data_IF_132614346235
#
_entry.id   IF_132614346235
#
_cell.length_a   1.000
_cell.length_b   1.000
_cell.length_c   1.000
_cell.angle_alpha   90.00
_cell.angle_beta   90.00
_cell.angle_gamma   90.00
#
_symmetry.space_group_name_H-M   'P 1'
#
loop_
_entity.id
_entity.type
_entity.pdbx_description
1 polymer ?
#
# COMPACT_ATOMS: atom_id res chain seq x y z
N UNK A 1 -2.87 14.36 40.52
CA UNK A 1 -2.68 13.58 39.57
C UNK A 1 -0.76 12.90 39.54
N UNK A 2 -0.55 13.14 40.57
CA UNK A 2 1.28 11.86 40.38
C UNK A 2 1.26 10.93 41.77
N UNK A 3 -0.09 10.60 41.87
CA UNK A 3 -0.19 9.50 42.86
C UNK A 3 -0.60 8.29 42.79
N UNK A 4 -1.49 8.50 41.74
CA UNK A 4 -2.03 7.53 41.29
C UNK A 4 -1.17 6.24 40.23
N UNK A 5 -0.31 6.62 39.47
CA UNK A 5 0.84 6.04 39.23
C UNK A 5 2.21 5.08 40.07
N UNK A 6 1.93 5.64 41.09
CA UNK A 6 2.82 4.98 41.99
C UNK A 6 2.29 3.43 42.58
N UNK A 7 1.20 3.55 42.93
CA UNK A 7 0.54 2.27 43.68
C UNK A 7 0.44 1.15 42.54
N UNK A 8 0.52 0.74 41.31
CA UNK A 8 0.84 -0.05 40.27
C UNK A 8 2.41 -0.85 40.24
N UNK A 9 3.55 0.01 40.64
CA UNK A 9 4.48 -0.74 40.05
C UNK A 9 5.17 -1.05 41.85
N UNK A 10 4.74 -1.50 42.88
CA UNK A 10 5.16 -1.56 44.17
C UNK A 10 5.21 -3.13 44.19
N UNK A 11 4.22 -4.09 43.28
CA UNK A 11 3.76 -5.02 43.84
C UNK A 11 4.47 -6.61 43.75
N UNK A 12 5.46 -6.12 43.17
CA UNK A 12 6.32 -7.59 42.18
C UNK A 12 7.79 -7.41 42.64
N UNK A 13 8.31 -6.74 43.81
CA UNK A 13 9.72 -7.07 44.03
C UNK A 13 10.07 -6.84 45.31
N UNK A 14 9.85 -8.52 46.22
CA UNK A 14 10.81 -8.20 47.15
C UNK A 14 10.62 -10.25 47.98
N UNK A 15 11.85 -10.63 48.41
CA UNK A 15 12.25 -12.28 48.57
C UNK A 15 11.38 -12.76 49.80
N UNK A 16 11.11 -14.00 49.66
CA UNK A 16 11.16 -15.03 50.38
C UNK A 16 11.28 -14.83 52.01
N UNK A 17 10.69 -15.90 52.97
CA UNK A 17 10.93 -16.90 53.51
C UNK A 17 9.64 -17.51 54.19
N UNK A 18 9.67 -18.93 54.19
CA UNK A 18 9.12 -20.20 54.87
C UNK A 18 7.96 -19.93 55.32
N UNK A 19 7.16 -20.98 55.85
CA UNK A 19 6.82 -22.78 55.72
C UNK A 19 5.64 -23.41 55.88
N UNK A 20 4.98 -24.44 56.06
CA UNK A 20 3.92 -25.52 55.37
C UNK A 20 2.87 -25.95 55.14
N UNK A 21 2.31 -26.05 54.42
CA UNK A 21 1.14 -26.79 54.69
C UNK A 21 0.93 -27.80 52.96
N UNK A 22 0.82 -28.98 53.38
CA UNK A 22 0.73 -30.01 52.16
C UNK A 22 -0.66 -30.08 51.19
N UNK A 23 -0.77 -30.07 50.65
CA UNK A 23 -1.43 -31.07 48.73
C UNK A 23 -2.78 -30.94 49.16
N UNK A 24 -3.76 -30.90 48.19
CA UNK A 24 -4.12 -31.54 46.84
C UNK A 24 -4.78 -31.17 45.40
N UNK A 25 -3.83 -31.84 44.12
CA UNK A 25 -4.05 -31.32 42.87
C UNK A 25 -5.45 -31.85 42.23
N UNK A 26 -6.09 -30.60 41.69
CA UNK A 26 -6.66 -30.85 40.78
C UNK A 26 -6.17 -29.98 39.53
N UNK A 27 -6.14 -30.54 37.83
CA UNK A 27 -5.47 -29.91 36.89
C UNK A 27 -6.38 -29.04 36.57
N UNK A 28 -6.28 -27.46 36.33
CA UNK A 28 -7.41 -26.81 35.16
C UNK A 28 -6.70 -27.21 34.16
N UNK A 29 -7.04 -27.23 32.80
CA UNK A 29 -6.73 -27.51 31.36
C UNK A 29 -6.14 -26.06 31.02
N UNK A 30 -5.09 -26.29 30.74
CA UNK A 30 -4.24 -24.95 30.24
C UNK A 30 -4.88 -24.72 28.81
N UNK A 31 -5.15 -23.34 27.80
CA UNK A 31 -5.50 -23.28 27.25
C UNK A 31 -4.35 -23.14 26.06
N UNK A 32 -4.21 -23.35 25.28
CA UNK A 32 -3.05 -23.30 24.06
C UNK A 32 -2.64 -21.75 23.91
N UNK A 33 -1.45 -21.61 23.88
CA UNK A 33 -0.87 -20.24 23.62
C UNK A 33 -0.67 -19.97 22.16
N UNK A 34 -1.49 -19.43 21.23
CA UNK A 34 -0.95 -19.37 19.67
C UNK A 34 0.22 -18.93 19.82
N UNK A 35 0.86 -19.60 18.86
CA UNK A 35 2.04 -19.21 18.58
C UNK A 35 2.35 -18.14 18.27
N UNK A 36 3.04 -17.18 18.40
CA UNK A 36 3.99 -15.88 17.63
C UNK A 36 4.39 -16.32 16.02
N UNK A 37 3.93 -16.25 15.39
CA UNK A 37 3.89 -16.43 13.83
C UNK A 37 4.73 -15.91 13.63
N UNK A 38 6.39 -15.51 13.56
CA UNK A 38 7.38 -15.22 12.86
C UNK A 38 7.77 -15.07 11.21
N UNK A 39 7.14 -13.92 11.00
CA UNK A 39 7.07 -13.82 9.68
C UNK A 39 8.79 -13.42 9.46
N UNK A 40 9.40 -14.49 8.30
CA UNK A 40 10.63 -14.28 7.84
C UNK A 40 10.37 -13.48 6.76
N UNK A 41 10.95 -12.64 6.78
CA UNK A 41 11.68 -11.78 4.78
C UNK A 41 12.63 -12.45 4.68
N UNK A 42 12.45 -13.22 3.50
CA UNK A 42 13.33 -13.51 3.40
C UNK A 42 13.64 -12.44 2.05
N UNK A 43 14.96 -11.67 2.34
CA UNK A 43 15.91 -10.58 0.85
C UNK A 43 16.21 -11.67 -0.19
N UNK A 44 15.39 -11.46 -1.42
CA UNK A 44 15.41 -12.80 -2.47
C UNK A 44 16.55 -11.90 -3.44
N UNK A 45 18.24 -12.60 -3.83
CA UNK A 45 18.77 -12.38 -4.94
C UNK A 45 18.42 -12.99 -5.94
N UNK A 46 18.46 -11.92 -6.82
CA UNK A 46 18.19 -12.36 -8.73
C UNK A 46 18.97 -13.23 -8.98
N UNK A 47 18.62 -14.29 -9.56
CA UNK A 47 19.54 -15.67 -10.40
C UNK A 47 18.56 -15.75 -11.17
N UNK A 48 18.46 -14.67 -12.22
CA UNK A 48 17.33 -15.01 -13.63
C UNK A 48 18.40 -16.14 -14.27
N UNK A 49 17.60 -17.68 -13.94
CA UNK A 49 18.06 -18.94 -14.85
C UNK A 49 16.92 -18.42 -16.23
N UNK A 50 17.53 -17.87 -17.28
CA UNK A 50 16.74 -18.09 -18.49
C UNK A 50 16.63 -19.53 -18.89
N UNK A 51 15.67 -20.19 -19.09
CA UNK A 51 14.99 -20.87 -20.31
C UNK A 51 14.36 -20.46 -21.04
N UNK A 52 14.86 -20.47 -22.55
CA UNK A 52 14.67 -20.75 -23.96
C UNK A 52 13.02 -20.25 -24.31
N UNK A 53 13.17 -19.11 -25.39
CA UNK A 53 12.29 -19.56 -26.22
C UNK A 53 11.21 -18.25 -26.28
N UNK A 54 10.63 -17.68 -25.30
CA UNK A 54 9.61 -16.81 -25.41
C UNK A 54 9.34 -15.62 -24.71
N UNK A 55 10.29 -14.38 -24.92
CA UNK A 55 9.70 -13.34 -24.02
C UNK A 55 8.48 -13.35 -23.41
N UNK A 56 7.97 -13.24 -22.33
CA UNK A 56 6.92 -13.33 -21.95
C UNK A 56 6.22 -11.25 -21.99
N UNK A 57 5.03 -11.23 -22.76
CA UNK A 57 4.82 -9.71 -23.07
C UNK A 57 4.12 -9.32 -22.00
N UNK A 58 4.19 -7.81 -21.74
CA UNK A 58 3.79 -6.83 -20.90
C UNK A 58 3.22 -6.23 -21.09
N UNK A 59 1.72 -5.93 -20.87
CA UNK A 59 1.02 -4.59 -20.45
C UNK A 59 1.09 -3.71 -19.38
N UNK A 60 0.71 -2.74 -19.52
CA UNK A 60 1.04 -1.68 -19.09
C UNK A 60 0.02 -0.32 -19.19
N UNK A 61 -1.01 -0.21 -17.88
CA UNK A 61 -1.99 0.55 -18.16
C UNK A 61 -1.72 1.49 -17.23
N UNK A 62 -2.09 2.83 -17.60
CA UNK A 62 -1.65 4.05 -16.84
C UNK A 62 -0.77 4.21 -16.08
N UNK A 63 -0.07 5.71 -16.85
CA UNK A 63 1.18 6.37 -16.70
C UNK A 63 1.14 7.47 -15.75
N UNK A 64 0.54 7.27 -14.63
CA UNK A 64 0.67 8.88 -13.48
C UNK A 64 2.19 8.29 -13.07
N UNK A 65 1.80 9.26 -11.98
CA UNK A 65 3.33 9.40 -11.08
C UNK A 65 4.05 8.48 -10.99
N UNK A 66 2.95 6.78 -10.71
CA UNK A 66 4.14 5.41 -10.20
C UNK A 66 4.01 4.76 -11.42
N UNK A 67 2.84 4.67 -12.16
CA UNK A 67 2.99 3.84 -13.53
C UNK A 67 3.66 4.07 -14.41
N UNK A 68 4.51 5.28 -14.80
CA UNK A 68 5.09 5.46 -15.42
C UNK A 68 6.82 4.92 -14.85
N UNK A 69 7.40 5.16 -13.96
CA UNK A 69 8.65 4.83 -13.60
C UNK A 69 8.45 3.41 -13.03
N UNK A 70 7.06 2.60 -12.70
CA UNK A 70 7.45 1.17 -13.23
C UNK A 70 7.43 0.64 -14.26
N UNK A 71 6.54 1.20 -14.95
CA UNK A 71 7.24 0.38 -16.30
C UNK A 71 8.26 0.76 -17.26
N UNK A 72 8.52 1.28 -16.49
CA UNK A 72 10.30 2.63 -17.37
C UNK A 72 11.41 1.25 -16.61
N UNK A 73 10.84 0.82 -15.65
CA UNK A 73 11.96 -0.42 -14.30
C UNK A 73 11.86 -1.66 -15.76
N UNK A 74 10.63 -2.30 -15.95
CA UNK A 74 10.30 -3.24 -17.27
C UNK A 74 11.06 -2.93 -18.45
N UNK A 75 11.21 -1.92 -18.80
CA UNK A 75 11.63 -1.80 -20.22
C UNK A 75 13.22 -1.68 -19.88
N UNK A 76 13.84 -0.69 -18.78
CA UNK A 76 15.25 -1.21 -18.41
C UNK A 76 15.99 -2.45 -18.38
N UNK A 77 14.85 -2.75 -17.64
CA UNK A 77 15.00 -4.95 -17.70
C UNK A 77 15.14 -5.72 -19.04
N UNK A 78 14.93 -4.75 -19.81
CA UNK A 78 14.61 -6.06 -20.98
C UNK A 78 13.24 -5.92 -21.96
N UNK A 79 12.37 -6.10 -20.60
CA UNK A 79 11.00 -6.78 -20.89
C UNK A 79 10.17 -5.84 -22.09
N UNK A 80 9.25 -6.84 -23.08
CA UNK A 80 8.72 -6.46 -23.93
C UNK A 80 7.33 -6.00 -23.50
N UNK A 81 7.29 -4.42 -23.45
CA UNK A 81 6.19 -3.49 -22.76
C UNK A 81 5.31 -2.79 -24.26
N UNK A 82 4.00 -2.85 -23.86
CA UNK A 82 2.95 -2.58 -24.54
C UNK A 82 2.52 -1.65 -23.27
N UNK A 83 2.11 -0.23 -23.53
CA UNK A 83 1.53 0.43 -22.73
C UNK A 83 0.53 1.42 -23.01
N UNK A 84 -0.32 1.81 -22.65
CA UNK A 84 -1.47 2.64 -22.75
C UNK A 84 -2.04 3.44 -21.46
N UNK A 85 -2.28 4.71 -21.79
CA UNK A 85 -2.81 5.83 -20.81
C UNK A 85 -3.63 6.59 -21.50
N UNK A 86 -4.93 6.86 -20.79
CA UNK A 86 -5.87 7.78 -21.69
C UNK A 86 -5.26 9.33 -22.02
N UNK A 87 -4.49 9.67 -21.16
CA UNK A 87 -3.50 10.83 -22.22
C UNK A 87 -2.23 10.27 -22.81
N UNK A 88 -2.58 10.19 -24.32
CA UNK A 88 -1.35 9.44 -25.32
C UNK A 88 -0.07 10.35 -24.62
N UNK A 89 0.09 11.48 -24.59
CA UNK A 89 1.13 12.21 -24.41
C UNK A 89 2.40 11.70 -23.29
N UNK A 90 1.66 10.76 -22.27
CA UNK A 90 2.11 10.59 -21.49
C UNK A 90 2.78 9.04 -21.65
N UNK A 91 2.88 8.57 -22.80
CA UNK A 91 3.33 7.47 -23.20
C UNK A 91 4.65 7.89 -23.95
N UNK A 92 4.36 9.12 -24.52
CA UNK A 92 5.50 9.34 -25.71
C UNK A 92 6.75 9.31 -24.70
N UNK A 93 7.21 9.30 -23.54
CA UNK A 93 9.10 9.23 -22.99
C UNK A 93 8.98 7.52 -23.16
N UNK A 94 7.79 6.56 -22.61
CA UNK A 94 8.37 5.15 -23.03
C UNK A 94 8.45 5.22 -24.01
N UNK A 95 7.06 5.43 -25.22
CA UNK A 95 7.79 4.67 -26.39
C UNK A 95 8.78 4.90 -26.73
N UNK A 96 9.50 6.09 -26.47
CA UNK A 96 10.73 6.85 -26.77
C UNK A 96 12.11 5.66 -26.14
N UNK A 97 11.82 5.15 -25.33
CA UNK A 97 12.53 4.12 -24.21
C UNK A 97 12.55 2.96 -24.90
N UNK A 98 11.48 2.49 -26.15
CA UNK A 98 10.95 1.16 -26.61
C UNK A 98 10.29 0.30 -26.69
N UNK A 99 8.54 1.37 -25.46
CA UNK A 99 7.46 0.60 -25.26
C UNK A 99 6.72 0.52 -26.85
N UNK A 100 6.38 -0.20 -26.75
CA UNK A 100 4.77 -0.37 -27.69
C UNK A 100 3.79 -0.01 -27.44
N UNK A 101 2.81 0.55 -28.31
CA UNK A 101 1.63 1.72 -27.85
C UNK A 101 0.70 1.08 -28.52
N UNK A 102 -0.25 0.99 -27.85
CA UNK A 102 -2.04 0.82 -27.96
C UNK A 102 -2.58 1.57 -27.59
N UNK A 103 -4.23 2.37 -28.96
CA UNK A 103 -4.93 3.04 -28.29
C UNK A 103 -6.35 2.55 -27.36
N UNK A 104 -6.49 1.84 -26.45
CA UNK A 104 -7.66 1.00 -25.70
C UNK A 104 -6.57 -0.07 -24.63
N UNK A 105 -7.14 -0.06 -23.91
CA UNK A 105 -6.75 -0.96 -22.87
C UNK A 105 -7.06 -2.46 -23.06
N UNK A 106 -8.11 -2.50 -24.06
CA UNK A 106 -8.61 -4.15 -24.80
C UNK A 106 -7.54 -4.46 -25.65
N UNK A 107 -7.10 -3.42 -26.50
CA UNK A 107 -5.91 -3.93 -27.36
C UNK A 107 -4.37 -4.10 -26.91
N UNK A 108 -4.34 -3.33 -25.67
CA UNK A 108 -2.76 -3.99 -24.76
C UNK A 108 -3.04 -5.17 -24.13
N UNK A 109 -4.81 -5.70 -23.77
CA UNK A 109 -4.83 -7.30 -22.91
C UNK A 109 -4.39 -8.16 -23.92
N UNK A 110 -5.37 -7.80 -25.15
CA UNK A 110 -5.34 -8.97 -26.22
C UNK A 110 -3.90 -9.09 -26.93
N UNK A 111 -2.72 -8.67 -26.38
CA UNK A 111 -1.20 -8.61 -27.23
C UNK A 111 -0.39 -9.19 -26.21
N UNK A 112 -0.83 -8.81 -24.62
CA UNK A 112 0.15 -9.30 -24.04
C UNK A 112 -0.16 -10.24 -23.55
N UNK A 113 0.37 -11.31 -22.47
CA UNK A 113 0.84 -12.43 -21.85
C UNK A 113 0.31 -12.04 -20.01
N UNK A 114 0.86 -10.60 -19.65
CA UNK A 114 0.47 -10.14 -18.67
C UNK A 114 0.31 -8.69 -18.69
N UNK A 115 -0.53 -8.37 -18.16
CA UNK A 115 -1.53 -6.77 -17.93
C UNK A 115 -1.48 -6.49 -17.00
N UNK A 116 -0.29 -5.31 -16.67
CA UNK A 116 -0.69 -4.48 -15.31
C UNK A 116 -1.44 -3.25 -15.03
N UNK A 117 -2.06 -2.84 -14.68
CA UNK A 117 -3.35 -1.71 -14.24
C UNK A 117 -2.54 -0.96 -12.75
N UNK A 118 -2.73 0.55 -13.47
CA UNK A 118 -1.87 1.41 -12.05
C UNK A 118 -2.68 2.73 -12.44
N UNK A 119 -3.99 2.83 -11.83
CA UNK A 119 -4.76 3.53 -12.04
C UNK A 119 -4.92 4.75 -10.56
N UNK A 120 -5.45 5.83 -11.09
CA UNK A 120 -5.84 7.02 -9.76
C UNK A 120 -6.98 6.71 -8.67
N UNK A 121 -8.08 6.22 -8.72
CA UNK A 121 -9.04 5.54 -7.91
C UNK A 121 -9.43 4.50 -8.46
N UNK A 122 -10.73 3.55 -7.84
CA UNK A 122 -11.66 2.56 -7.90
C UNK A 122 -12.44 3.07 -9.22
N UNK A 123 -12.79 3.77 -9.71
CA UNK A 123 -13.78 4.41 -10.39
C UNK A 123 -12.95 3.82 -11.94
N UNK A 124 -11.55 4.29 -11.84
CA UNK A 124 -10.73 4.47 -12.83
C UNK A 124 -10.27 2.85 -13.23
N UNK A 125 -10.08 1.96 -11.93
CA UNK A 125 -9.00 0.70 -12.53
C UNK A 125 -10.55 -0.11 -12.64
N UNK A 126 -12.11 0.13 -12.41
CA UNK A 126 -12.84 -0.63 -12.63
C UNK A 126 -13.55 -0.23 -14.17
N UNK A 127 -13.47 0.79 -14.80
CA UNK A 127 -13.85 1.58 -16.01
C UNK A 127 -12.66 1.08 -16.83
N UNK A 128 -10.92 1.25 -16.89
CA UNK A 128 -10.14 0.67 -17.50
C UNK A 128 -10.26 -0.95 -18.15
N UNK A 129 -10.50 -1.56 -16.31
CA UNK A 129 -10.49 -3.12 -16.27
C UNK A 129 -12.11 -3.52 -17.01
N UNK A 130 -12.88 -2.86 -17.25
CA UNK A 130 -14.39 -4.04 -16.85
C UNK A 130 -15.21 -2.83 -18.29
N UNK A 131 -14.68 -1.43 -18.84
CA UNK A 131 -15.65 -0.38 -19.23
C UNK A 131 -15.95 -0.85 -21.10
N UNK A 132 -16.25 -0.37 -21.63
CA UNK A 132 -16.55 -0.73 -23.12
C UNK A 132 -15.30 -0.92 -24.04
N UNK A 133 -14.53 -0.22 -23.78
CA UNK A 133 -13.07 -0.90 -24.64
C UNK A 133 -11.74 -1.28 -23.13
N UNK A 134 -12.55 -1.89 -22.19
CA UNK A 134 -11.76 -2.02 -20.91
C UNK A 134 -10.74 -3.54 -21.22
N UNK A 135 -9.95 -3.62 -20.77
CA UNK A 135 -9.28 -5.20 -20.85
C UNK A 135 -10.02 -6.41 -21.03
N UNK A 136 -10.82 -6.64 -20.23
CA UNK A 136 -11.56 -7.91 -20.08
C UNK A 136 -12.33 -8.05 -21.63
N UNK A 137 -12.40 -6.91 -22.46
CA UNK A 137 -13.11 -6.90 -24.08
C UNK A 137 -11.79 -7.72 -25.05
N UNK A 138 -10.71 -7.95 -24.28
CA UNK A 138 -9.01 -8.15 -25.37
C UNK A 138 -8.66 -9.20 -24.64
N UNK A 139 -8.60 -9.39 -23.35
CA UNK A 139 -7.89 -11.03 -22.31
C UNK A 139 -8.64 -12.01 -22.52
N UNK A 140 -7.98 -13.03 -22.11
CA UNK A 140 -9.03 -14.06 -22.32
C UNK A 140 -7.99 -15.27 -21.76
N UNK A 141 -8.38 -16.85 -21.80
CA UNK A 141 -7.37 -17.86 -21.65
C UNK A 141 -6.00 -17.62 -21.53
N UNK A 142 -5.00 -18.22 -20.91
CA UNK A 142 -3.58 -18.14 -20.64
C UNK A 142 -3.24 -16.83 -20.18
N UNK A 143 -4.14 -15.87 -20.28
CA UNK A 143 -3.26 -14.50 -19.86
C UNK A 143 -3.51 -13.64 -18.34
N UNK A 144 -2.72 -13.07 -18.16
CA UNK A 144 -3.41 -12.28 -16.44
C UNK A 144 -3.37 -10.93 -16.41
N UNK A 145 -4.23 -10.28 -16.01
CA UNK A 145 -4.22 -9.01 -15.07
C UNK A 145 -4.33 -8.84 -13.91
N UNK A 146 -2.84 -8.31 -13.75
CA UNK A 146 -2.37 -7.58 -12.29
C UNK A 146 -2.51 -6.24 -12.00
N UNK A 147 -3.55 -6.04 -11.21
CA UNK A 147 -4.35 -4.64 -10.55
C UNK A 147 -3.32 -4.02 -9.84
N UNK A 148 -2.08 -3.40 -9.72
CA UNK A 148 -1.68 -2.99 -8.90
C UNK A 148 -1.90 -1.53 -8.12
N UNK A 149 -3.16 -0.99 -8.62
CA UNK A 149 -3.63 0.24 -8.42
C UNK A 149 -3.85 0.61 -6.74
N UNK A 150 -4.67 1.31 -6.13
CA UNK A 150 -5.24 1.83 -4.70
C UNK A 150 -6.62 1.16 -4.64
N UNK A 151 -7.28 0.14 -4.16
CA UNK A 151 -8.33 -0.02 -4.36
C UNK A 151 -9.26 -0.45 -2.81
N UNK A 152 -10.58 -0.42 -3.23
CA UNK A 152 -11.37 -1.43 -2.36
C UNK A 152 -11.66 -2.98 -2.45
N UNK A 153 -11.42 -3.77 -1.17
CA UNK A 153 -11.87 -5.01 -1.12
C UNK A 153 -13.16 -5.34 -2.34
N UNK A 154 -14.00 -4.64 -2.38
CA UNK A 154 -15.65 -4.60 -3.26
C UNK A 154 -14.96 -4.59 -4.24
N UNK A 155 -14.32 -3.33 -5.22
CA UNK A 155 -13.56 -3.08 -6.34
C UNK A 155 -12.65 -4.34 -7.01
N UNK A 156 -11.81 -4.67 -6.27
CA UNK A 156 -11.17 -5.59 -6.56
C UNK A 156 -11.82 -7.09 -6.91
N UNK A 157 -12.34 -7.43 -6.06
CA UNK A 157 -13.94 -8.45 -6.19
C UNK A 157 -14.67 -8.51 -7.75
N UNK A 158 -14.76 -7.45 -8.13
CA UNK A 158 -15.87 -6.52 -8.86
C UNK A 158 -15.06 -7.27 -10.55
N UNK A 159 -13.43 -6.46 -10.25
CA UNK A 159 -12.76 -6.60 -11.43
C UNK A 159 -12.30 -8.52 -11.86
N UNK A 160 -12.11 -8.52 -10.43
CA UNK A 160 -11.66 -10.07 -10.59
C UNK A 160 -12.89 -10.65 -11.23
N UNK A 161 -14.61 -10.68 -10.74
CA UNK A 161 -14.88 -11.07 -11.27
C UNK A 161 -15.32 -10.93 -12.87
N UNK A 162 -14.98 -10.12 -13.36
CA UNK A 162 -15.11 -9.64 -14.70
C UNK A 162 -14.07 -10.25 -15.48
N UNK A 163 -12.90 -10.12 -15.04
CA UNK A 163 -11.87 -10.55 -15.84
C UNK A 163 -11.86 -12.29 -16.03
N UNK A 164 -12.59 -12.69 -14.64
CA UNK A 164 -12.20 -14.26 -14.76
C UNK A 164 -14.01 -15.14 -15.33
N UNK A 165 -14.01 -13.93 -15.79
CA UNK A 165 -15.13 -14.37 -16.61
C UNK A 165 -14.86 -14.85 -18.13
N UNK A 166 -13.88 -13.97 -18.57
CA UNK A 166 -13.11 -13.96 -19.74
C UNK A 166 -12.10 -15.59 -19.67
N UNK A 167 -11.90 -15.83 -19.24
CA UNK A 167 -10.99 -17.32 -18.92
C UNK A 167 -10.04 -16.83 -18.25
N UNK A 168 -9.56 -15.47 -18.18
CA UNK A 168 -8.39 -14.99 -17.88
C UNK A 168 -7.89 -15.40 -16.19
N UNK A 169 -6.42 -15.04 -15.87
CA UNK A 169 -6.34 -14.90 -14.12
C UNK A 169 -6.36 -12.95 -13.78
N UNK A 170 -6.69 -13.43 -12.27
CA UNK A 170 -6.46 -12.00 -11.76
C UNK A 170 -6.09 -12.02 -10.62
N UNK A 171 -5.00 -11.11 -10.52
CA UNK A 171 -4.13 -10.80 -9.19
C UNK A 171 -4.40 -9.30 -8.96
N UNK A 172 -4.66 -8.87 -7.12
CA UNK A 172 -4.47 -7.61 -6.85
C UNK A 172 -3.27 -7.82 -6.51
N UNK A 173 -2.19 -6.36 -6.37
CA UNK A 173 -0.71 -6.25 -6.00
C UNK A 173 -0.97 -5.15 -5.79
N UNK A 174 -1.77 -4.19 -4.61
CA UNK A 174 -1.66 -2.77 -4.28
C UNK A 174 0.09 -2.56 -3.59
N UNK A 175 0.63 -1.64 -3.34
CA UNK A 175 1.86 -1.57 -3.85
C UNK A 175 2.18 -0.31 -2.48
N UNK A 176 3.02 -0.29 -1.79
CA UNK A 176 3.50 0.47 -0.54
C UNK A 176 4.82 0.84 -0.88
N UNK A 177 5.06 2.18 -0.85
CA UNK A 177 6.16 3.21 -1.60
C UNK A 177 5.31 4.18 -2.02
N UNK A 178 6.23 5.38 -2.30
CA UNK A 178 5.76 6.71 -3.04
C UNK A 178 6.55 6.46 -4.94
N UNK A 179 6.55 7.45 -4.69
CA UNK A 179 7.14 8.05 -6.65
C UNK A 179 8.77 7.75 -6.64
N UNK A 180 9.63 8.18 -5.72
CA UNK A 180 10.92 7.49 -5.32
C UNK A 180 11.08 5.99 -5.10
N UNK A 181 10.47 5.12 -4.21
CA UNK A 181 10.45 4.03 -4.27
C UNK A 181 9.98 3.47 -5.57
N UNK A 182 9.14 3.48 -6.36
CA UNK A 182 8.48 3.26 -7.83
C UNK A 182 9.63 3.43 -8.85
N UNK A 183 10.56 4.66 -8.67
CA UNK A 183 12.00 4.96 -9.94
C UNK A 183 12.91 3.93 -9.54
N UNK A 184 13.21 3.28 -8.00
CA UNK A 184 14.65 2.31 -7.52
C UNK A 184 13.65 1.19 -7.52
N UNK A 185 12.83 0.93 -8.28
CA UNK A 185 12.41 -0.38 -7.97
C UNK A 185 12.55 -1.09 -6.64
N UNK A 186 11.82 -0.20 -5.66
CA UNK A 186 11.68 -0.62 -4.10
C UNK A 186 10.81 -0.48 -3.48
N UNK A 187 9.33 -0.85 -4.67
CA UNK A 187 7.87 -1.06 -4.16
C UNK A 187 7.53 -2.32 -2.51
N UNK A 188 6.82 -2.58 -1.94
CA UNK A 188 6.33 -3.76 -1.42
C UNK A 188 5.54 -3.72 -2.42
N UNK A 189 5.10 -5.14 -2.88
CA UNK A 189 3.64 -5.65 -3.08
C UNK A 189 2.79 -6.17 -2.29
N UNK A 190 1.50 -5.91 -1.95
CA UNK A 190 0.56 -6.83 -1.57
C UNK A 190 -0.28 -7.69 -1.86
N UNK A 191 -0.23 -8.54 -2.70
CA UNK A 191 -0.33 -9.96 -3.40
C UNK A 191 -1.66 -10.86 -2.92
N UNK A 192 -2.71 -10.80 -3.35
CA UNK A 192 -3.65 -11.84 -3.36
C UNK A 192 -4.48 -12.13 -4.67
N UNK A 193 -5.07 -13.17 -5.02
CA UNK A 193 -5.91 -13.79 -5.65
C UNK A 193 -5.08 -15.23 -6.48
N UNK A 194 -5.10 -14.78 -7.83
CA UNK A 194 -4.58 -16.31 -8.39
C UNK A 194 -3.14 -16.70 -8.39
N UNK A 195 -3.04 -17.81 -7.39
CA UNK A 195 -1.37 -18.40 -7.03
C UNK A 195 -0.72 -18.35 -8.58
N UNK A 196 -1.02 -19.07 -9.36
CA UNK A 196 -0.38 -19.69 -10.40
C UNK A 196 0.00 -17.74 -11.60
N UNK A 197 -0.95 -17.33 -11.07
CA UNK A 197 -1.21 -15.92 -11.84
C UNK A 197 0.53 -15.24 -11.13
N UNK A 198 0.56 -14.81 -9.63
CA UNK A 198 0.98 -14.37 -9.04
C UNK A 198 2.60 -14.78 -8.98
N UNK A 199 2.92 -16.33 -9.32
CA UNK A 199 4.25 -16.87 -9.80
C UNK A 199 4.44 -16.56 -10.82
N UNK A 200 3.68 -16.59 -11.97
CA UNK A 200 4.13 -15.99 -13.37
C UNK A 200 4.66 -14.11 -13.08
N UNK A 201 4.23 -13.54 -12.77
CA UNK A 201 4.00 -11.94 -12.60
C UNK A 201 5.13 -12.04 -11.90
N UNK A 202 5.64 -13.22 -11.01
CA UNK A 202 6.65 -12.55 -9.51
C UNK A 202 7.74 -11.91 -10.19
N UNK A 203 8.74 -12.22 -11.50
CA UNK A 203 10.05 -11.79 -11.80
C UNK A 203 9.99 -10.36 -12.54
N UNK A 204 8.33 -9.90 -12.53
CA UNK A 204 8.16 -8.25 -12.93
C UNK A 204 8.12 -7.42 -12.07
N UNK A 205 7.11 -8.44 -11.11
CA UNK A 205 7.13 -7.78 -9.69
C UNK A 205 8.24 -7.18 -8.87
N UNK A 206 9.34 -8.50 -8.71
CA UNK A 206 10.37 -8.32 -8.34
C UNK A 206 12.11 -7.31 -9.07
N UNK A 207 11.54 -6.93 -10.38
CA UNK A 207 11.98 -5.70 -10.85
C UNK A 207 11.63 -4.38 -10.23
N UNK A 208 10.31 -4.16 -10.13
CA UNK A 208 9.73 -2.99 -9.70
C UNK A 208 9.56 -3.17 -8.45
N UNK A 209 10.22 -3.63 -7.48
CA UNK A 209 10.06 -3.77 -5.86
C UNK A 209 10.66 -5.03 -5.32
N UNK A 210 11.02 -4.16 -3.84
CA UNK A 210 12.03 -5.28 -3.26
C UNK A 210 11.28 -6.30 -2.47
N UNK A 211 10.30 -6.43 -2.60
CA UNK A 211 9.47 -7.63 -1.38
C UNK A 211 8.13 -7.78 -2.31
N UNK A 212 7.47 -8.83 -1.75
CA UNK A 212 5.94 -9.00 -2.27
C UNK A 212 5.47 -10.17 -1.26
N UNK A 213 3.94 -9.75 -0.69
CA UNK A 213 3.88 -10.67 0.05
C UNK A 213 2.24 -11.25 -0.32
N UNK A 214 2.35 -12.55 -0.38
CA UNK A 214 1.02 -13.28 -1.29
C UNK A 214 0.05 -13.29 0.34
N UNK A 215 -1.44 -12.67 0.45
CA UNK A 215 -2.18 -12.59 1.20
C UNK A 215 -3.26 -13.57 1.12
N UNK A 216 -3.26 -14.47 0.03
CA UNK A 216 -4.24 -15.41 -0.01
C UNK A 216 -5.41 -15.08 -1.18
N UNK A 217 -6.72 -15.04 -0.63
CA UNK A 217 -7.95 -14.90 -1.27
C UNK A 217 -7.92 -13.42 -1.76
N UNK A 218 -8.54 -12.79 -2.99
CA UNK A 218 -8.81 -11.45 -3.96
C UNK A 218 -9.80 -10.56 -2.58
N UNK A 219 -8.91 -9.24 -2.82
CA UNK A 219 -9.58 -8.44 -1.52
C UNK A 219 -8.78 -8.25 -0.20
N UNK A 220 -7.77 -8.93 0.06
CA UNK A 220 -6.86 -9.42 1.35
C UNK A 220 -5.51 -8.23 0.79
N UNK A 221 -5.10 -8.46 -0.38
CA UNK A 221 -4.20 -7.27 -0.77
C UNK A 221 -5.00 -5.60 -0.67
N UNK A 222 -5.92 -5.60 -1.40
CA UNK A 222 -6.72 -4.17 -0.87
C UNK A 222 -7.09 -4.33 0.15
N UNK A 223 -7.56 -4.77 1.35
CA UNK A 223 -7.76 -4.41 2.67
C UNK A 223 -6.24 -3.95 3.32
N UNK A 224 -5.15 -4.83 3.15
CA UNK A 224 -4.07 -4.89 4.18
C UNK A 224 -3.05 -3.36 3.50
N UNK A 225 -3.81 -2.59 1.93
CA UNK A 225 -3.37 -1.67 1.42
C UNK A 225 -3.68 -0.77 2.19
N UNK A 226 -4.63 -0.85 2.79
CA UNK A 226 -5.80 0.06 3.44
C UNK A 226 -5.29 0.45 4.43
N UNK A 227 -5.14 -0.84 5.33
CA UNK A 227 -5.22 -0.52 6.62
C UNK A 227 -3.66 -0.39 7.03
N UNK A 228 -2.68 -0.37 6.33
CA UNK A 228 -1.28 0.57 6.16
C UNK A 228 -1.44 2.02 5.79
N UNK A 229 -2.27 2.08 5.23
CA UNK A 229 -2.48 3.88 4.48
C UNK A 229 -3.10 4.91 5.57
N UNK A 230 -3.81 3.56 6.23
CA UNK A 230 -5.04 4.29 7.26
C UNK A 230 -4.09 4.78 7.97
N UNK A 231 -3.06 3.72 9.03
CA UNK A 231 -2.13 3.77 10.10
C UNK A 231 -1.04 5.23 9.97
N UNK A 232 -0.50 5.24 8.32
CA UNK A 232 0.41 6.05 8.15
C UNK A 232 -0.26 7.27 8.12
N UNK A 233 -1.68 7.90 7.62
CA UNK A 233 -2.10 8.70 7.50
C UNK A 233 -2.25 9.44 9.52
N UNK A 234 -3.09 8.71 9.82
CA UNK A 234 -2.71 8.88 10.77
C UNK A 234 -1.65 9.16 12.31
N UNK A 235 -0.69 8.81 11.43
CA UNK A 235 0.85 9.40 12.05
C UNK A 235 1.18 10.36 11.76
N UNK A 236 0.77 10.34 10.43
CA UNK A 236 0.99 11.70 10.15
C UNK A 236 0.52 13.05 10.49
N UNK A 237 -0.83 12.88 10.81
CA UNK A 237 -1.80 13.79 11.47
C UNK A 237 -0.82 14.01 13.22
N UNK A 238 -0.45 13.28 13.34
CA UNK A 238 -0.18 13.01 15.01
C UNK A 238 1.17 13.61 14.96
N UNK A 239 1.92 13.80 13.95
CA UNK A 239 2.94 14.38 14.18
C UNK A 239 2.73 15.65 13.56
N UNK A 240 2.41 16.32 12.90
CA UNK A 240 1.84 17.19 12.70
C UNK A 240 1.32 18.13 14.04
N UNK A 241 0.57 17.61 14.86
CA UNK A 241 0.46 18.36 16.34
C UNK A 241 1.18 18.20 16.99
N UNK A 242 2.26 17.67 16.98
CA UNK A 242 3.54 17.42 17.59
C UNK A 242 4.53 18.48 17.47
N UNK A 243 4.61 18.80 15.94
CA UNK A 243 5.43 19.93 15.76
C UNK A 243 5.07 21.32 15.62
N UNK A 244 3.87 21.32 15.31
CA UNK A 244 2.71 22.83 16.28
C UNK A 244 3.16 23.02 17.60
N UNK A 245 2.96 21.94 18.59
CA UNK A 245 2.83 21.74 19.92
C UNK A 245 4.38 22.44 20.09
N UNK A 246 5.31 21.43 19.43
CA UNK A 246 6.68 22.19 19.89
C UNK A 246 7.37 23.43 19.69
N UNK A 247 6.55 23.73 18.17
CA UNK A 247 6.88 25.11 18.18
C UNK A 247 6.17 26.47 19.31
N UNK A 248 5.22 25.92 19.21
CA UNK A 248 4.46 26.77 20.26
C UNK A 248 4.61 26.84 21.87
N UNK A 249 5.56 25.81 22.49
CA UNK A 249 6.00 25.96 23.65
C UNK A 249 7.74 26.09 23.67
N UNK A 250 8.27 26.79 22.42
CA UNK A 250 9.35 27.37 22.02
C UNK A 250 10.71 26.51 21.98
N UNK A 251 10.17 24.73 20.96
CA UNK A 251 10.80 24.24 21.31
C UNK A 251 11.32 24.18 19.02
N UNK A 252 12.42 23.83 18.78
CA UNK A 252 12.91 24.11 17.57
C UNK A 252 11.91 22.56 17.05
N UNK A 253 11.28 22.67 15.69
CA UNK A 253 10.38 21.28 15.31
C UNK A 253 11.62 20.31 14.69
N UNK A 254 12.65 21.11 14.10
CA UNK A 254 13.78 20.23 13.74
C UNK A 254 14.30 19.22 14.64
N UNK A 255 14.70 19.75 15.83
CA UNK A 255 15.35 18.78 17.16
C UNK A 255 14.26 17.69 17.29
N UNK A 256 12.72 18.36 17.45
CA UNK A 256 12.05 17.24 17.73
C UNK A 256 12.12 15.68 16.76
N UNK A 257 11.70 16.31 15.39
CA UNK A 257 12.15 15.19 14.48
C UNK A 257 13.54 14.39 14.51
N UNK A 258 14.59 15.24 14.86
CA UNK A 258 15.85 14.21 14.97
C UNK A 258 15.84 13.21 16.35
N UNK A 259 14.91 13.64 17.52
CA UNK A 259 14.93 13.05 18.39
C UNK A 259 14.04 11.91 18.53
N UNK A 260 12.92 11.86 17.28
CA UNK A 260 12.02 11.19 16.86
C UNK A 260 12.64 9.92 16.14
N UNK A 261 13.80 10.40 15.53
CA UNK A 261 14.70 9.15 14.34
C UNK A 261 15.75 8.43 15.29
N UNK A 262 15.75 8.72 16.37
CA UNK A 262 16.65 7.89 17.55
C UNK A 262 15.62 7.46 18.19
N UNK A 263 14.51 7.31 18.26
CA UNK A 263 13.35 6.84 19.47
C UNK A 263 12.64 5.55 19.05
N UNK A 264 11.98 5.11 19.85
CA UNK A 264 10.75 4.29 19.28
C UNK A 264 9.92 4.35 18.33
N UNK A 265 10.24 5.22 17.72
CA UNK A 265 9.17 5.61 17.08
C UNK A 265 9.83 6.10 15.79
N UNK A 266 11.11 5.69 15.40
CA UNK A 266 11.62 6.38 14.43
C UNK A 266 10.81 5.64 13.09
N UNK A 267 10.50 6.47 12.08
CA UNK A 267 9.61 6.23 10.84
C UNK A 267 10.41 7.09 9.78
N UNK A 268 10.82 6.75 8.68
CA UNK A 268 11.88 7.36 7.54
C UNK A 268 10.30 8.28 6.96
N UNK A 269 9.27 8.19 7.06
CA UNK A 269 7.87 9.26 6.56
C UNK A 269 7.90 10.22 7.53
N UNK A 270 8.73 10.31 8.45
CA UNK A 270 8.82 11.83 9.83
C UNK A 270 9.86 12.34 8.74
N UNK A 271 11.24 12.33 8.15
CA UNK A 271 11.92 13.28 7.57
C UNK A 271 11.76 13.11 6.27
N UNK A 272 10.13 12.16 5.23
CA UNK A 272 10.36 12.08 4.21
C UNK A 272 9.00 12.80 3.48
N UNK A 273 8.61 13.33 2.19
CA UNK A 273 7.01 13.79 1.82
C UNK A 273 6.42 12.14 1.33
N UNK A 274 5.67 12.25 1.38
CA UNK A 274 4.78 10.69 1.40
C UNK A 274 3.63 10.65 0.41
N UNK A 275 3.09 9.72 -0.35
CA UNK A 275 1.95 10.22 -1.21
C UNK A 275 0.25 10.66 -0.42
N UNK A 276 -0.24 10.94 -1.49
CA UNK A 276 -1.43 11.34 -1.08
C UNK A 276 -2.53 10.22 -0.21
N UNK A 277 -3.03 10.12 0.36
CA UNK A 277 -3.62 8.62 0.79
C UNK A 277 -5.09 9.52 0.97
N UNK A 278 -5.92 7.83 0.41
CA UNK A 278 -7.23 8.27 0.85
C UNK A 278 -7.56 7.51 2.40
N UNK A 279 -8.08 8.18 3.18
CA UNK A 279 -8.41 7.55 4.30
C UNK A 279 -9.77 7.09 4.65
N UNK A 280 -10.72 7.83 3.44
CA UNK A 280 -11.94 7.33 3.30
C UNK A 280 -12.58 5.46 2.70
N UNK A 281 -11.37 4.90 2.21
CA UNK A 281 -11.41 3.71 2.03
C UNK A 281 -11.26 2.91 3.34
N UNK A 282 -10.28 3.45 4.01
CA UNK A 282 -9.95 2.40 5.25
C UNK A 282 -11.14 2.50 6.11
N UNK A 283 -11.51 4.16 6.40
CA UNK A 283 -12.77 4.20 7.00
C UNK A 283 -14.43 3.60 6.88
N UNK A 284 -14.41 3.38 5.26
CA UNK A 284 -15.18 2.32 4.53
C UNK A 284 -15.37 0.91 4.82
N UNK A 285 -13.76 0.28 4.88
CA UNK A 285 -13.36 -1.33 5.46
C UNK A 285 -13.55 -0.99 6.75
N UNK A 286 -13.32 0.00 7.72
CA UNK A 286 -13.67 -0.31 9.08
C UNK A 286 -15.02 -0.92 9.61
N UNK A 287 -15.81 0.44 8.40
CA UNK A 287 -17.49 0.06 8.99
C UNK A 287 -18.05 -1.13 8.39
N UNK A 288 -17.20 -1.62 7.27
CA UNK A 288 -18.07 -2.83 6.56
C UNK A 288 -17.85 -4.03 7.87
N UNK A 289 -16.62 -3.76 8.45
CA UNK A 289 -16.49 -4.54 9.15
C UNK A 289 -16.89 -4.61 10.94
N UNK A 290 -17.74 -3.16 11.31
CA UNK A 290 -18.41 -2.84 12.39
C UNK A 290 -16.96 -2.71 13.65
N UNK A 291 -16.25 -1.98 12.78
CA UNK A 291 -14.58 -1.95 14.11
C UNK A 291 -14.59 -0.46 14.24
N UNK A 292 -14.31 0.11 15.08
CA UNK A 292 -14.36 1.35 15.73
C UNK A 292 -12.85 1.59 15.56
N UNK A 293 -12.23 2.94 14.69
CA UNK A 293 -11.03 3.41 14.45
C UNK A 293 -11.03 5.02 14.20
N UNK A 294 -11.51 4.82 16.08
CA UNK A 294 -11.27 7.02 16.49
C UNK A 294 -10.20 7.46 15.85
N UNK A 295 -8.94 7.30 16.09
CA UNK A 295 -7.91 7.91 15.50
C UNK A 295 -8.00 8.38 14.20
N UNK A 296 -8.06 7.49 13.49
CA UNK A 296 -8.34 7.24 12.06
C UNK A 296 -9.99 8.79 11.59
N UNK A 297 -10.45 8.62 11.93
CA UNK A 297 -11.72 9.37 12.25
C UNK A 297 -11.17 10.96 11.99
N UNK A 298 -10.81 10.91 13.44
CA UNK A 298 -10.45 12.50 13.95
C UNK A 298 -9.30 12.48 13.04
N UNK A 299 -8.36 11.58 12.02
CA UNK A 299 -7.24 12.49 10.96
C UNK A 299 -7.90 12.50 10.05
N UNK A 300 -9.35 11.53 9.27
CA UNK A 300 -9.66 12.16 8.28
C UNK A 300 -10.23 13.38 8.08
N UNK A 301 -10.89 14.28 9.58
CA UNK A 301 -11.32 15.27 9.00
C UNK A 301 -10.50 16.07 9.00
N UNK A 302 -9.63 16.12 9.91
CA UNK A 302 -8.07 16.87 9.45
C UNK A 302 -7.48 17.17 7.55
N UNK A 303 -8.05 15.87 7.43
CA UNK A 303 -7.38 16.03 5.53
C UNK A 303 -8.44 16.41 4.56
N UNK A 304 -10.00 16.24 5.84
CA UNK A 304 -10.87 17.29 4.73
C UNK A 304 -10.92 18.54 5.03
N UNK A 305 -10.46 19.45 5.87
CA UNK A 305 -10.23 20.31 5.94
C UNK A 305 -8.73 20.84 5.16
N UNK A 306 -8.18 20.07 4.83
CA UNK A 306 -6.66 20.65 4.01
C UNK A 306 -7.24 20.75 2.80
N UNK A 307 -8.08 19.69 2.14
CA UNK A 307 -8.93 19.55 1.09
C UNK A 307 -9.83 21.03 0.76
N UNK A 308 -10.13 21.39 1.75
CA UNK A 308 -11.40 22.38 2.01
C UNK A 308 -10.32 23.85 1.80
N UNK A 309 -9.26 23.69 1.94
CA UNK A 309 -7.95 25.11 1.93
C UNK A 309 -7.20 24.46 0.07
N UNK A 310 -7.81 23.43 -0.44
CA UNK A 310 -7.10 23.62 -2.04
C UNK A 310 -5.73 22.39 -1.98
N UNK A 311 -5.27 21.81 -1.38
CA UNK A 311 -4.27 21.05 -0.50
C UNK A 311 -4.58 20.21 -1.24
N UNK A 312 -5.80 19.65 -2.16
CA UNK A 312 -5.60 18.34 -2.57
C UNK A 312 -4.87 17.22 -3.32
N UNK A 313 -4.47 18.17 -4.41
CA UNK A 313 -2.69 17.64 -5.08
C UNK A 313 -1.53 18.08 -4.31
N UNK A 314 -1.58 18.53 -3.20
CA UNK A 314 -0.32 18.58 -2.37
C UNK A 314 0.15 16.99 -1.57
N UNK A 315 1.45 17.23 -1.43
CA UNK A 315 1.81 15.76 -0.50
C UNK A 315 0.94 15.80 0.94
N UNK A 316 0.43 14.55 1.71
CA UNK A 316 -0.34 14.17 2.62
C UNK A 316 -0.11 14.87 3.87
N UNK A 317 1.21 15.38 3.34
CA UNK A 317 1.78 16.07 4.57
C UNK A 317 1.63 17.18 4.92
N UNK A 318 0.63 18.22 3.54
CA UNK A 318 -0.03 18.95 3.98
C UNK A 318 -0.87 19.09 5.20
N UNK A 319 -1.22 18.44 5.56
CA UNK A 319 -2.53 17.90 6.48
C UNK A 319 -1.72 19.23 7.97
N UNK A 320 -0.42 19.30 8.10
CA UNK A 320 -0.17 20.24 8.76
C UNK A 320 -0.61 21.86 8.47
N UNK A 321 -1.28 22.09 7.51
CA UNK A 321 -1.54 23.24 7.48
C UNK A 321 -3.26 23.11 7.38
N UNK A 322 -3.63 22.21 7.97
CA UNK A 322 -5.19 22.47 7.79
C UNK A 322 -5.02 23.11 9.87
N UNK A 323 -4.20 22.54 10.61
CA UNK A 323 -3.85 22.88 11.91
C UNK A 323 -3.41 23.81 11.83
N UNK A 324 -2.50 25.11 11.24
CA UNK A 324 -1.96 25.90 10.84
C UNK A 324 -3.89 26.83 11.38
N UNK A 325 -3.53 27.97 12.00
CA UNK A 325 -4.17 28.99 12.04
C UNK A 325 -4.51 29.87 11.27
N UNK A 326 -5.70 30.24 10.42
CA UNK A 326 -4.98 31.76 9.77
C UNK A 326 -5.22 32.98 10.79
N UNK A 327 -3.72 32.52 10.64
CA UNK A 327 -3.13 34.05 11.00
C UNK A 327 -3.87 34.97 10.19
N UNK A 328 -5.10 35.66 10.67
CA UNK A 328 -5.57 36.75 10.41
C UNK A 328 -4.71 38.11 9.80
N UNK A 329 -4.40 38.41 8.90
CA UNK A 329 -4.16 39.97 9.17
C UNK A 329 -5.26 40.93 9.51
N UNK A 330 -4.32 41.04 11.11
CA UNK A 330 -4.60 42.16 11.14
C UNK A 330 -4.13 43.26 10.88
#
# INVERSE_FOLDING_TARGET
MALWVRTTMAKYCSYSTQLPIHFAERPISAFPAKRLLTVRSKAFSVQASAKDGSSTSVGFLGLGIMGSPMAQNLLKAGCDVTVWNRTKSKCDPLISLGAKYKPSPEEVAAECDVTFAMLADPDSAFEVACGEHGAANGIGPGKGYVDVSTVDGGTSKLINQRIKSTGASFLEAPVSGSKKPAEDGQLIFLTAGDKPLYDLASPFLDIMGKSRFYLGDVGNGAAMKLVVNMMMGSMMATLAEGLLLSEKVGLDPNVLVEVLSQGAISAPMYSMKGPSMDMRLALGLAESVSQPTPIAAAANELYKVAKARGLSDDDFSAVIESLRAKLGSS
#
